data_IF_951561753231
#
_entry.id   IF_951561753231
#
_cell.length_a   1.000
_cell.length_b   1.000
_cell.length_c   1.000
_cell.angle_alpha   90.00
_cell.angle_beta   90.00
_cell.angle_gamma   90.00
#
_symmetry.space_group_name_H-M   'P 1'
#
loop_
_entity.id
_entity.type
_entity.pdbx_description
1 polymer ?
#
# COMPACT_ATOMS: atom_id res chain seq x y z
N UNK A 1 -3.53 1.64 -11.95
CA UNK A 1 -3.50 3.02 -12.87
C UNK A 1 -4.53 3.98 -12.44
N UNK A 2 -4.32 4.79 -12.33
CA UNK A 2 -5.25 6.19 -12.02
C UNK A 2 -5.14 7.30 -13.30
N UNK A 3 -6.60 7.22 -13.41
CA UNK A 3 -6.19 8.77 -14.60
C UNK A 3 -6.00 10.44 -14.01
N UNK A 4 -6.81 10.69 -12.68
CA UNK A 4 -6.39 11.40 -12.40
C UNK A 4 -4.94 11.57 -11.06
N UNK A 5 -3.94 12.57 -11.13
CA UNK A 5 -3.34 12.10 -11.20
C UNK A 5 -2.37 14.12 -10.54
N UNK A 6 -1.03 14.39 -10.14
CA UNK A 6 -0.99 15.88 -9.94
C UNK A 6 -0.88 16.89 -11.05
N UNK A 7 -0.79 16.02 -12.31
CA UNK A 7 0.11 16.44 -13.62
C UNK A 7 -1.25 16.39 -14.21
N UNK A 8 -2.36 16.47 -14.10
CA UNK A 8 -3.45 16.39 -14.78
C UNK A 8 -4.76 16.65 -14.05
N UNK A 9 -5.72 17.49 -14.90
CA UNK A 9 -7.13 17.96 -14.57
C UNK A 9 -8.01 16.58 -14.41
N UNK A 10 -8.27 15.61 -14.20
CA UNK A 10 -9.15 14.12 -14.43
C UNK A 10 -8.76 14.31 -12.98
N UNK A 11 -10.62 13.88 -12.66
CA UNK A 11 -11.12 13.33 -10.89
C UNK A 11 -10.06 12.65 -10.45
N UNK A 12 -9.07 12.92 -9.28
CA UNK A 12 -8.50 11.84 -8.69
C UNK A 12 -9.38 10.99 -7.55
N UNK A 13 -9.86 10.27 -8.02
CA UNK A 13 -10.47 9.02 -7.54
C UNK A 13 -9.83 8.62 -6.03
N UNK A 14 -8.86 7.71 -6.37
CA UNK A 14 -8.61 6.76 -5.65
C UNK A 14 -8.47 5.03 -6.05
N UNK A 15 -9.42 5.38 -7.46
CA UNK A 15 -9.31 4.30 -7.91
C UNK A 15 -8.42 3.46 -8.36
N UNK A 16 -7.45 4.16 -8.92
CA UNK A 16 -5.95 3.21 -9.49
C UNK A 16 -5.57 2.15 -8.39
N UNK A 17 -5.19 3.07 -7.17
CA UNK A 17 -4.43 2.40 -6.12
C UNK A 17 -5.63 1.22 -5.35
N UNK A 18 -6.87 1.43 -5.13
CA UNK A 18 -8.18 0.93 -4.55
C UNK A 18 -8.44 -0.86 -5.62
N UNK A 19 -7.59 -0.45 -6.92
CA UNK A 19 -7.79 -1.54 -8.04
C UNK A 19 -6.88 -2.43 -7.61
N UNK A 20 -5.23 -1.47 -8.01
CA UNK A 20 -4.14 -2.46 -7.29
C UNK A 20 -3.82 -3.65 -6.37
N UNK A 21 -4.86 -2.83 -5.28
CA UNK A 21 -4.69 -3.24 -3.93
C UNK A 21 -5.74 -4.43 -3.67
N UNK A 22 -6.42 -4.06 -4.74
CA UNK A 22 -7.48 -5.60 -5.09
C UNK A 22 -6.88 -6.51 -5.64
N UNK A 23 -6.33 -6.38 -6.83
CA UNK A 23 -5.53 -7.42 -7.54
C UNK A 23 -4.98 -8.24 -6.70
N UNK A 24 -3.31 -7.27 -6.22
CA UNK A 24 -3.02 -8.15 -5.22
C UNK A 24 -2.79 -8.89 -4.29
N UNK A 25 -4.70 -8.36 -3.70
CA UNK A 25 -5.30 -9.51 -2.97
C UNK A 25 -6.03 -10.93 -3.00
N UNK A 26 -6.25 -10.76 -4.60
CA UNK A 26 -7.11 -11.74 -5.05
C UNK A 26 -6.12 -12.50 -5.89
N UNK A 27 -4.37 -12.12 -6.20
CA UNK A 27 -4.00 -13.35 -6.65
C UNK A 27 -3.05 -14.22 -5.44
N UNK A 28 -3.49 -13.88 -4.02
CA UNK A 28 -2.91 -14.80 -2.99
C UNK A 28 -3.90 -15.21 -2.21
N UNK A 29 -2.84 -16.43 -1.44
CA UNK A 29 -3.68 -17.58 -0.78
C UNK A 29 -5.12 -16.70 0.06
N UNK A 30 -6.40 -17.42 0.44
CA UNK A 30 -7.00 -16.66 1.13
C UNK A 30 -6.87 -16.38 2.92
N UNK A 31 -6.28 -15.28 2.97
CA UNK A 31 -5.72 -14.38 4.59
C UNK A 31 -6.28 -13.21 5.02
N UNK A 32 -6.51 -13.06 5.86
CA UNK A 32 -6.18 -11.34 6.29
C UNK A 32 -4.97 -10.49 6.09
N UNK A 33 -5.18 -9.36 6.00
CA UNK A 33 -4.03 -9.18 5.87
C UNK A 33 -3.66 -8.32 7.08
N UNK A 34 -2.69 -8.25 8.19
CA UNK A 34 -2.31 -8.18 9.60
C UNK A 34 -1.70 -6.59 9.21
N UNK A 35 -0.53 -6.34 8.92
CA UNK A 35 -0.22 -4.86 8.33
C UNK A 35 0.29 -4.61 7.13
N UNK A 36 0.01 -2.64 6.70
CA UNK A 36 -0.04 -2.30 5.66
C UNK A 36 1.40 -1.32 5.68
N UNK A 37 2.08 -1.81 4.97
CA UNK A 37 3.14 -0.47 4.48
C UNK A 37 3.20 0.04 3.03
N UNK A 38 2.89 1.81 3.38
CA UNK A 38 2.71 2.40 2.54
C UNK A 38 3.56 3.56 2.27
N UNK A 39 4.03 3.64 0.91
CA UNK A 39 4.88 5.07 0.31
C UNK A 39 3.27 6.17 0.03
N UNK A 40 2.50 6.26 1.18
CA UNK A 40 2.05 7.65 1.19
C UNK A 40 2.47 8.50 1.87
N UNK A 41 2.70 9.33 1.13
CA UNK A 41 3.11 10.88 2.23
C UNK A 41 1.58 11.70 2.30
N UNK A 42 1.91 12.58 3.47
CA UNK A 42 0.30 13.11 3.96
C UNK A 42 -0.01 14.19 3.08
N UNK A 43 0.04 14.35 1.80
CA UNK A 43 0.11 15.34 0.97
C UNK A 43 -1.60 15.06 0.35
N UNK A 44 -2.79 15.94 0.37
CA UNK A 44 -4.05 15.76 0.20
C UNK A 44 -4.63 14.67 -0.54
N UNK A 45 -3.82 14.49 -1.89
CA UNK A 45 -3.78 13.40 -2.93
C UNK A 45 -3.25 12.11 -2.17
N UNK A 46 -2.53 11.50 -1.69
CA UNK A 46 -1.92 10.38 -1.38
C UNK A 46 -2.97 9.92 -0.16
N UNK A 47 -3.15 10.85 0.95
CA UNK A 47 -3.95 10.37 1.98
C UNK A 47 -5.16 10.18 1.76
N UNK A 48 -5.98 10.87 0.64
CA UNK A 48 -7.24 10.49 -0.22
C UNK A 48 -7.25 8.70 -0.56
N UNK A 49 -6.41 8.91 -1.38
CA UNK A 49 -6.21 7.67 -2.29
C UNK A 49 -6.02 6.39 -1.40
N UNK A 50 -4.91 6.35 -0.54
CA UNK A 50 -5.11 5.23 0.46
C UNK A 50 -5.84 5.17 1.47
N UNK A 51 -7.08 6.08 1.75
CA UNK A 51 -8.37 5.87 2.49
C UNK A 51 -9.40 5.24 1.44
N UNK A 52 -9.47 5.66 0.55
CA UNK A 52 -10.27 4.97 -0.64
C UNK A 52 -10.22 3.19 -0.42
N UNK A 53 -8.91 3.34 -0.65
CA UNK A 53 -7.86 1.51 -1.02
C UNK A 53 -8.47 0.50 0.16
N UNK A 54 -7.74 1.49 1.39
CA UNK A 54 -8.16 0.83 2.78
C UNK A 54 -9.61 0.40 2.75
N UNK A 55 -10.74 1.13 2.40
CA UNK A 55 -11.70 1.20 2.66
C UNK A 55 -12.64 0.36 1.95
N UNK A 56 -12.41 0.19 0.38
CA UNK A 56 -12.94 -0.14 -0.79
C UNK A 56 -12.52 -1.77 -0.33
N UNK A 57 -11.54 -2.43 0.04
CA UNK A 57 -10.98 -3.52 0.59
C UNK A 57 -10.96 -3.99 1.65
N UNK A 58 -11.97 -3.19 2.73
CA UNK A 58 -11.91 -3.60 3.94
C UNK A 58 -12.24 -5.43 4.64
N UNK A 59 -12.84 -5.67 3.65
CA UNK A 59 -12.97 -7.36 3.92
C UNK A 59 -12.15 -7.89 3.80
N UNK A 60 -10.78 -7.76 3.24
CA UNK A 60 -9.85 -8.09 3.35
C UNK A 60 -8.55 -8.36 4.50
N UNK A 61 -8.70 -6.94 5.67
CA UNK A 61 -7.77 -6.87 6.45
C UNK A 61 -8.30 -7.23 7.46
N UNK A 62 -7.11 -7.74 8.75
CA UNK A 62 -7.51 -8.17 9.65
C UNK A 62 -8.31 -6.97 10.99
N UNK A 63 -8.81 -7.42 12.17
CA UNK A 63 -9.16 -6.38 12.69
C UNK A 63 -8.91 -5.54 13.20
N UNK A 64 -7.13 -5.78 13.79
CA UNK A 64 -6.36 -4.90 14.41
C UNK A 64 -5.78 -4.67 12.90
N UNK A 65 -5.36 -3.71 12.60
CA UNK A 65 -4.59 -3.21 11.44
C UNK A 65 -3.12 -2.56 11.78
N UNK A 66 -2.33 -2.90 11.50
CA UNK A 66 -1.22 -2.07 11.94
C UNK A 66 -0.84 -1.61 10.16
N UNK A 67 -0.87 -0.56 10.84
CA UNK A 67 -0.54 0.35 9.87
C UNK A 67 1.31 1.46 9.77
N UNK A 68 2.59 0.59 8.77
CA UNK A 68 3.37 1.81 8.49
C UNK A 68 3.96 2.45 7.74
N UNK A 69 4.57 3.71 7.95
CA UNK A 69 4.34 5.32 6.75
C UNK A 69 6.03 5.02 7.29
N UNK A 70 7.05 4.07 6.07
CA UNK A 70 8.35 4.31 6.24
C UNK A 70 8.52 5.65 5.16
N UNK A 71 7.93 6.05 4.42
CA UNK A 71 8.30 7.50 3.78
C UNK A 71 8.53 8.19 5.08
N UNK A 72 8.41 8.75 6.38
CA UNK A 72 8.71 9.56 7.29
C UNK A 72 9.98 9.37 7.90
N UNK A 73 10.42 8.24 7.85
CA UNK A 73 12.04 8.16 8.14
C UNK A 73 12.91 8.15 6.68
N UNK A 74 12.09 7.00 5.70
CA UNK A 74 13.75 7.44 4.69
C UNK A 74 13.22 8.03 3.27
N UNK A 75 12.05 9.24 3.37
CA UNK A 75 11.29 9.55 2.50
C UNK A 75 11.01 9.04 1.38
N UNK A 76 10.47 9.09 0.55
CA UNK A 76 9.85 8.97 -1.10
C UNK A 76 10.57 8.52 -1.72
N UNK A 77 10.92 7.33 -1.73
CA UNK A 77 11.39 6.40 -2.27
C UNK A 77 10.78 5.80 -3.82
N UNK A 78 9.30 5.73 -4.44
CA UNK A 78 8.77 5.15 -5.28
C UNK A 78 8.69 3.73 -5.07
N UNK A 79 8.97 3.16 -6.22
CA UNK A 79 9.14 1.67 -6.48
C UNK A 79 9.73 1.25 -5.67
N UNK A 80 11.19 1.89 -5.48
CA UNK A 80 12.20 1.12 -4.72
C UNK A 80 11.66 0.59 -3.33
N UNK A 81 11.05 1.85 -2.90
CA UNK A 81 9.77 1.55 -1.52
C UNK A 81 10.05 0.15 -1.25
N UNK A 82 8.73 -0.54 -2.18
CA UNK A 82 8.35 -2.02 -2.11
C UNK A 82 9.33 -3.15 -2.13
N UNK A 83 10.56 -2.89 -2.24
CA UNK A 83 11.30 -3.33 -2.33
C UNK A 83 12.39 -3.78 -1.20
N UNK A 84 12.47 -2.54 -0.27
CA UNK A 84 13.13 -2.49 0.65
C UNK A 84 12.28 -2.81 2.08
N UNK A 85 10.72 -2.79 1.94
CA UNK A 85 9.81 -3.17 3.09
C UNK A 85 9.49 -4.58 2.80
N UNK A 86 9.98 -5.23 1.55
CA UNK A 86 9.64 -7.02 1.56
C UNK A 86 10.65 -7.33 2.06
N UNK A 87 12.27 -6.47 1.99
CA UNK A 87 13.10 -7.33 2.65
C UNK A 87 12.83 -7.12 4.15
N UNK A 88 12.18 -6.04 4.58
CA UNK A 88 12.07 -5.60 6.00
C UNK A 88 11.60 -6.66 6.73
N UNK A 89 10.15 -6.88 6.00
CA UNK A 89 8.89 -7.47 6.08
C UNK A 89 9.33 -9.13 6.92
N UNK A 90 10.17 -9.25 5.84
CA UNK A 90 10.86 -10.89 5.64
C UNK A 90 12.35 -10.82 7.10
N UNK A 91 12.39 -9.84 7.70
CA UNK A 91 13.39 -9.85 9.06
C UNK A 91 12.77 -9.95 10.39
N UNK A 92 13.10 -10.93 11.40
CA UNK A 92 11.96 -10.73 12.72
C UNK A 92 12.95 -9.47 13.61
N UNK A 93 13.46 -8.30 12.93
CA UNK A 93 14.65 -7.60 13.83
C UNK A 93 13.71 -6.22 13.93
N UNK A 94 13.97 -5.75 15.19
CA UNK A 94 13.18 -4.46 15.27
C UNK A 94 11.65 -3.87 14.80
N UNK A 95 10.56 -4.65 14.75
CA UNK A 95 8.89 -4.28 14.01
C UNK A 95 8.25 -5.74 14.44
N UNK A 96 6.93 -5.47 15.21
CA UNK A 96 5.75 -6.87 14.99
C UNK A 96 6.10 -7.53 13.56
N UNK A 97 6.27 -8.82 13.92
CA UNK A 97 6.27 -9.78 12.53
C UNK A 97 5.03 -10.00 12.66
N UNK A 98 4.49 -10.36 11.42
CA UNK A 98 2.95 -10.50 10.65
C UNK A 98 3.67 -12.12 9.62
N UNK A 99 2.47 -12.70 9.65
CA UNK A 99 2.41 -13.20 8.21
C UNK A 99 1.98 -12.60 6.81
N UNK A 100 1.17 -11.50 7.18
CA UNK A 100 0.19 -11.54 5.61
C UNK A 100 0.48 -9.76 5.99
N UNK A 101 1.26 -9.53 5.05
CA UNK A 101 1.71 -7.83 4.49
C UNK A 101 0.95 -6.95 3.37
N UNK A 102 0.51 -6.22 3.21
CA UNK A 102 0.29 -5.49 2.08
C UNK A 102 0.92 -4.09 1.89
N UNK A 103 1.88 -4.34 1.14
CA UNK A 103 2.71 -3.14 0.48
C UNK A 103 1.96 -2.50 -0.59
N UNK A 104 2.31 -1.12 -0.77
CA UNK A 104 1.79 -0.27 -1.57
C UNK A 104 2.42 0.97 -2.13
N UNK A 105 2.61 1.42 -2.81
CA UNK A 105 2.88 2.84 -3.59
C UNK A 105 2.07 3.59 -4.50
N UNK A 106 2.48 4.62 -4.62
CA UNK A 106 1.85 5.44 -5.52
C UNK A 106 3.05 6.67 -6.75
N UNK A 107 2.49 7.24 -7.08
CA UNK A 107 3.05 8.22 -8.14
C UNK A 107 2.71 9.08 -8.29
N UNK A 108 3.13 10.23 -8.00
CA UNK A 108 2.56 11.80 -8.81
C UNK A 108 2.02 11.55 -10.31
N UNK A 109 2.50 11.05 -11.07
CA UNK A 109 1.77 10.26 -11.92
C UNK A 109 0.66 9.41 -12.07
N UNK A 110 0.05 8.54 -13.35
CA UNK A 110 -0.81 7.13 -13.56
C UNK A 110 -0.57 6.21 -12.56
N UNK A 111 0.86 5.79 -12.34
CA UNK A 111 1.38 4.52 -11.70
C UNK A 111 0.84 4.11 -10.33
N UNK A 112 0.55 3.01 -9.93
CA UNK A 112 -0.03 2.48 -8.49
C UNK A 112 0.69 1.21 -8.59
N UNK A 113 0.88 0.92 -7.27
CA UNK A 113 1.10 -0.90 -7.26
C UNK A 113 0.84 -1.49 -5.88
N UNK A 114 0.59 -2.30 -6.04
CA UNK A 114 0.36 -3.14 -4.09
C UNK A 114 0.94 -4.38 -4.58
N UNK A 115 1.80 -5.22 -3.72
CA UNK A 115 2.12 -6.40 -3.15
C UNK A 115 1.67 -6.74 -2.01
N UNK A 116 0.67 -7.90 -2.08
CA UNK A 116 0.88 -9.02 -1.14
C UNK A 116 1.64 -9.85 -0.57
N UNK A 117 2.21 -9.59 0.50
CA UNK A 117 3.57 -10.68 0.64
C UNK A 117 3.35 -11.51 1.92
N UNK A 118 3.20 -12.77 2.10
CA UNK A 118 3.58 -13.52 2.58
C UNK A 118 4.82 -14.24 3.09
N UNK A 119 4.44 -14.36 4.98
CA UNK A 119 5.74 -14.77 5.25
C UNK A 119 5.49 -15.62 5.98
N UNK A 120 6.39 -16.67 5.70
CA UNK A 120 6.32 -18.10 6.48
C UNK A 120 6.95 -18.88 7.54
#
# INVERSE_FOLDING_TARGET
RESGHLYNDAPYRGDGLADAVREALQQAAPAKVQSVWTGMTYESYGAKEFGVALTRNSTAFAETLDIQHPVDSLGDMGCAMIGMIAAKATSPVGFPHFQHYLLCCSSDQAHRAAVRLNVG
#
